data_IF_178766241196
#
_entry.id   IF_178766241196
#
_cell.length_a   1.000
_cell.length_b   1.000
_cell.length_c   1.000
_cell.angle_alpha   90.00
_cell.angle_beta   90.00
_cell.angle_gamma   90.00
#
_symmetry.space_group_name_H-M   'P 1'
#
loop_
_entity.id
_entity.type
_entity.pdbx_description
1 polymer ?
#
# COMPACT_ATOMS: atom_id res chain seq x y z
N UNK A 1 8.34 28.57 -11.30
CA UNK A 1 7.56 28.24 -10.10
C UNK A 1 7.66 26.89 -9.96
N UNK A 2 7.53 26.29 -8.75
CA UNK A 2 7.36 25.20 -8.40
C UNK A 2 6.20 24.09 -7.99
N UNK A 3 5.80 23.70 -8.74
CA UNK A 3 4.60 23.19 -8.66
C UNK A 3 4.51 21.51 -7.50
N UNK A 4 3.44 21.45 -6.57
CA UNK A 4 3.42 20.31 -5.49
C UNK A 4 3.12 19.05 -6.25
N UNK A 5 3.73 18.13 -5.03
CA UNK A 5 4.18 16.68 -5.55
C UNK A 5 2.81 16.04 -5.07
N UNK A 6 2.51 15.16 -6.42
CA UNK A 6 1.42 14.59 -6.01
C UNK A 6 1.26 13.18 -5.80
N UNK A 7 0.43 13.00 -4.73
CA UNK A 7 0.66 11.16 -4.25
C UNK A 7 -1.07 11.04 -4.76
N UNK A 8 -1.08 9.74 -5.16
CA UNK A 8 -2.43 9.18 -5.56
C UNK A 8 -2.57 8.01 -4.93
N UNK A 9 -4.06 8.23 -4.26
CA UNK A 9 -4.65 7.45 -3.08
C UNK A 9 -5.82 6.32 -3.67
N UNK A 10 -5.57 6.39 -4.72
CA UNK A 10 -7.30 5.19 -5.36
C UNK A 10 -6.79 4.04 -4.87
N UNK A 11 -5.92 3.93 -4.54
CA UNK A 11 -5.37 1.53 -4.77
C UNK A 11 -5.47 1.49 -3.21
N UNK A 12 -5.48 2.70 -2.05
CA UNK A 12 -5.54 2.26 -0.70
C UNK A 12 -7.21 2.93 -0.13
N UNK A 13 -6.96 4.49 -0.46
CA UNK A 13 -8.21 5.07 0.22
C UNK A 13 -9.52 5.21 -0.36
N UNK A 14 -9.31 4.87 -1.70
CA UNK A 14 -10.62 5.25 -3.23
C UNK A 14 -10.91 3.52 -2.50
N UNK A 15 -10.59 2.83 -2.96
CA UNK A 15 -11.23 1.11 -2.87
C UNK A 15 -11.93 1.05 -1.69
N UNK A 16 -10.60 1.25 0.00
CA UNK A 16 -11.30 1.88 0.91
C UNK A 16 -12.48 2.47 1.50
N UNK A 17 -12.81 3.50 0.77
CA UNK A 17 -13.73 4.13 0.97
C UNK A 17 -15.07 3.41 -0.03
N UNK A 18 -14.77 3.40 -0.80
CA UNK A 18 -15.79 2.82 -2.03
C UNK A 18 -16.58 1.70 -1.91
N UNK A 19 -15.95 0.43 -1.99
CA UNK A 19 -16.16 -1.39 -1.49
C UNK A 19 -15.52 -1.62 -0.44
N UNK A 20 -15.37 -0.75 1.00
CA UNK A 20 -14.92 -1.50 2.34
C UNK A 20 -13.59 -2.59 2.00
N UNK A 21 -12.43 -1.59 1.10
CA UNK A 21 -11.33 -2.60 0.85
C UNK A 21 -11.49 -3.76 0.23
N UNK A 22 -12.04 -4.06 -0.38
CA UNK A 22 -12.70 -5.53 -1.23
C UNK A 22 -11.87 -5.66 -2.74
N UNK A 23 -11.64 -4.55 -3.33
CA UNK A 23 -10.80 -4.76 -4.17
C UNK A 23 -9.42 -5.65 -4.21
N UNK A 24 -9.91 -6.66 -5.65
CA UNK A 24 -8.65 -7.64 -5.44
C UNK A 24 -7.39 -7.17 -6.15
N UNK A 25 -6.03 -7.87 -5.95
CA UNK A 25 -5.19 -7.67 -6.78
C UNK A 25 -5.08 -7.66 -7.96
N UNK A 26 -5.89 -8.92 -9.12
CA UNK A 26 -5.87 -9.19 -10.09
C UNK A 26 -7.07 -7.58 -10.57
N UNK A 27 -7.70 -7.08 -9.95
CA UNK A 27 -8.26 -5.91 -10.83
C UNK A 27 -7.45 -4.59 -10.61
N UNK A 28 -6.45 -4.59 -9.73
CA UNK A 28 -5.34 -3.21 -9.63
C UNK A 28 -4.55 -3.31 -10.87
N UNK A 29 -4.26 -4.97 -11.01
CA UNK A 29 -2.89 -5.30 -12.10
C UNK A 29 -3.29 -4.29 -13.78
N UNK A 30 -4.36 -3.99 -14.31
CA UNK A 30 -4.77 -3.85 -15.31
C UNK A 30 -4.57 -2.58 -15.13
N UNK A 31 -4.17 -1.45 -14.36
CA UNK A 31 -4.07 -0.14 -14.19
C UNK A 31 -2.83 0.31 -13.75
N UNK A 32 -2.26 -0.48 -12.98
CA UNK A 32 -0.76 0.11 -12.38
C UNK A 32 0.46 0.61 -13.51
N UNK A 33 0.13 0.11 -14.81
CA UNK A 33 1.48 0.59 -15.44
C UNK A 33 0.77 2.13 -15.60
N UNK A 34 -0.51 2.26 -16.36
CA UNK A 34 -1.12 4.21 -16.31
C UNK A 34 -1.08 4.38 -15.17
N UNK A 35 -1.11 4.35 -14.23
CA UNK A 35 -0.66 5.05 -13.02
C UNK A 35 0.80 5.44 -12.72
N UNK A 36 1.23 4.50 -13.18
CA UNK A 36 2.89 4.78 -13.32
C UNK A 36 3.66 5.51 -13.93
N UNK A 37 2.81 5.34 -14.79
CA UNK A 37 3.27 6.79 -16.08
C UNK A 37 2.61 8.22 -16.20
N UNK A 38 1.75 8.58 -14.78
CA UNK A 38 0.86 9.34 -15.26
C UNK A 38 2.45 10.87 -14.16
N UNK A 39 3.17 10.32 -13.32
CA UNK A 39 3.92 11.31 -13.09
C UNK A 39 3.75 11.65 -11.75
N UNK A 40 3.04 10.59 -10.74
CA UNK A 40 2.87 11.09 -9.33
C UNK A 40 4.30 10.58 -8.56
N UNK A 41 4.47 11.63 -7.41
CA UNK A 41 5.46 11.72 -6.86
C UNK A 41 5.67 10.14 -5.47
N UNK A 42 4.16 9.52 -5.04
CA UNK A 42 3.67 8.42 -4.82
C UNK A 42 2.77 7.82 -5.09
N UNK A 43 2.41 6.38 -5.08
CA UNK A 43 1.12 6.02 -5.19
C UNK A 43 0.67 4.69 -3.91
N UNK A 44 0.01 5.75 -2.87
CA UNK A 44 -0.30 4.88 -1.78
C UNK A 44 -1.57 3.76 -1.94
N UNK A 45 -1.12 2.36 -1.75
CA UNK A 45 -1.21 0.95 -2.58
C UNK A 45 -1.65 0.12 -1.15
N UNK A 46 -0.80 0.21 0.02
CA UNK A 46 -1.28 -0.53 0.87
C UNK A 46 -1.24 0.36 2.49
N UNK A 47 -1.59 -0.03 3.25
CA UNK A 47 -2.11 0.12 4.35
C UNK A 47 -2.93 -0.92 5.46
N UNK A 48 -3.23 -0.58 6.88
CA UNK A 48 -3.57 -1.65 8.24
C UNK A 48 -5.12 -2.29 7.68
N UNK A 49 -6.24 -1.90 6.90
CA UNK A 49 -7.33 -2.00 6.64
C UNK A 49 -7.11 -3.07 5.21
N UNK A 50 -5.70 -2.45 3.99
CA UNK A 50 -5.80 -3.34 3.31
C UNK A 50 -4.91 -4.99 3.61
N UNK A 51 -4.39 -4.57 5.02
CA UNK A 51 -3.44 -5.51 5.21
C UNK A 51 -4.32 -6.56 5.47
N UNK A 52 -5.45 -6.20 6.37
CA UNK A 52 -6.38 -7.11 7.25
C UNK A 52 -7.21 -7.82 6.38
N UNK A 53 -7.97 -6.88 5.55
CA UNK A 53 -9.09 -7.83 4.27
C UNK A 53 -8.57 -8.36 3.53
N UNK A 54 -7.09 -8.39 2.76
CA UNK A 54 -6.17 -9.65 2.50
C UNK A 54 -6.67 -10.89 3.31
N UNK A 55 -6.45 -10.75 4.29
CA UNK A 55 -6.23 -12.00 5.10
C UNK A 55 -7.92 -12.44 5.20
N UNK A 56 -8.66 -11.37 5.69
CA UNK A 56 -10.06 -11.83 6.24
C UNK A 56 -10.71 -12.37 5.88
N UNK A 57 -11.01 -11.22 4.08
CA UNK A 57 -11.78 -11.47 3.32
C UNK A 57 -11.23 -11.81 1.78
N UNK A 58 -10.63 -11.40 1.70
CA UNK A 58 -9.80 -11.99 -0.26
C UNK A 58 -9.51 -13.42 -0.01
N UNK A 59 -8.98 -13.80 1.08
CA UNK A 59 -8.09 -14.92 0.69
C UNK A 59 -6.51 -14.66 -0.35
N UNK A 60 -5.79 -13.64 0.22
CA UNK A 60 -4.74 -12.91 -1.04
C UNK A 60 -3.45 -13.02 0.34
N UNK A 61 -2.51 -12.81 -0.01
CA UNK A 61 -1.13 -12.50 0.94
C UNK A 61 -0.98 -10.92 0.79
N UNK A 62 -0.89 -10.49 1.62
CA UNK A 62 -0.78 -9.24 1.41
C UNK A 62 0.63 -8.79 1.32
N UNK A 63 1.25 -9.12 1.19
CA UNK A 63 3.23 -9.49 1.13
C UNK A 63 3.01 -9.44 -0.31
N UNK A 64 2.42 -10.19 -0.63
CA UNK A 64 2.55 -10.78 -1.99
C UNK A 64 1.80 -9.91 -3.04
N UNK A 65 0.66 -8.66 -2.60
CA UNK A 65 0.19 -7.80 -3.06
C UNK A 65 1.54 -6.87 -3.47
N UNK A 66 1.90 -6.58 -2.10
CA UNK A 66 2.82 -5.58 -2.46
C UNK A 66 4.00 -5.88 -3.34
N UNK A 67 4.64 -7.11 -3.57
CA UNK A 67 5.71 -7.26 -4.45
C UNK A 67 4.84 -7.38 -5.78
N UNK A 68 3.84 -7.99 -6.11
CA UNK A 68 3.40 -7.56 -7.26
C UNK A 68 3.21 -6.07 -7.64
N UNK A 69 2.72 -5.61 -6.61
CA UNK A 69 2.19 -3.76 -7.15
C UNK A 69 3.82 -3.55 -7.65
N UNK A 70 4.57 -3.85 -6.40
CA UNK A 70 6.11 -3.06 -6.55
C UNK A 70 7.13 -4.13 -8.09
N UNK A 71 6.34 -4.81 -8.82
CA UNK A 71 6.56 -5.18 -10.04
C UNK A 71 6.48 -4.82 -11.03
N UNK A 72 5.08 -4.13 -10.93
CA UNK A 72 4.25 -3.27 -12.30
C UNK A 72 5.06 -1.90 -12.21
N UNK A 73 4.71 -1.55 -11.41
CA UNK A 73 5.55 -0.05 -10.95
C UNK A 73 6.98 0.40 -10.87
N UNK A 74 7.49 0.89 -12.09
CA UNK A 74 9.01 1.13 -12.43
C UNK A 74 8.87 2.67 -11.63
N UNK A 75 8.37 3.50 -12.02
CA UNK A 75 9.21 4.40 -11.81
C UNK A 75 8.51 5.54 -10.36
N UNK A 76 7.15 5.11 -9.91
CA UNK A 76 6.57 5.33 -8.70
C UNK A 76 7.09 5.39 -7.55
N UNK A 77 7.17 5.75 -6.45
CA UNK A 77 7.81 4.94 -5.15
C UNK A 77 6.26 4.97 -5.17
N UNK A 78 5.94 3.29 -4.22
CA UNK A 78 5.13 2.99 -3.23
C UNK A 78 5.12 3.68 -2.12
N UNK A 79 4.11 3.42 -1.76
CA UNK A 79 3.75 4.50 0.02
C UNK A 79 2.66 3.77 0.74
N UNK A 80 2.68 3.50 1.69
CA UNK A 80 1.75 3.25 3.04
C UNK A 80 1.15 3.96 3.86
N UNK A 81 -0.13 3.82 4.59
CA UNK A 81 -0.41 4.31 5.49
C UNK A 81 -0.46 3.64 6.79
N UNK A 82 0.70 4.32 7.58
CA UNK A 82 1.00 3.32 9.17
C UNK A 82 0.11 4.24 10.03
N UNK A 83 -0.17 3.02 11.26
CA UNK A 83 -1.26 4.25 12.06
C UNK A 83 -0.38 4.68 13.50
N UNK A 84 1.12 4.69 13.08
CA UNK A 84 1.83 4.78 14.26
C UNK A 84 1.95 3.45 14.76
N UNK A 85 2.13 2.98 16.42
CA UNK A 85 2.85 1.91 17.07
C UNK A 85 1.13 0.66 16.68
N UNK A 86 0.25 1.09 16.39
CA UNK A 86 -0.91 0.06 16.39
C UNK A 86 -0.63 -0.48 14.57
N UNK A 87 0.49 0.07 13.91
CA UNK A 87 0.62 -0.78 12.87
C UNK A 87 -0.56 -0.98 11.79
N UNK A 88 -0.79 -1.87 11.24
CA UNK A 88 -1.93 -3.06 10.49
C UNK A 88 -3.28 -2.92 11.71
N UNK A 89 -2.81 -3.61 12.97
CA UNK A 89 -3.79 -3.66 13.74
C UNK A 89 -4.42 -2.86 15.10
N UNK A 90 -5.29 -3.21 15.97
CA UNK A 90 -5.88 -2.36 16.72
C UNK A 90 -5.62 -2.56 18.14
N UNK A 91 -4.42 -2.38 18.59
CA UNK A 91 -3.55 -2.77 19.81
C UNK A 91 -2.21 -2.17 19.41
N UNK A 92 -1.55 -0.93 20.06
CA UNK A 92 -0.32 -1.51 20.23
C UNK A 92 1.01 -2.27 20.15
N UNK A 93 2.09 -2.12 18.96
CA UNK A 93 2.83 -3.51 19.47
C UNK A 93 3.98 -2.79 19.77
N UNK A 94 4.84 -3.85 20.45
CA UNK A 94 5.98 -3.61 20.57
C UNK A 94 7.36 -3.20 19.75
N UNK A 95 7.78 -1.96 20.01
CA UNK A 95 8.89 -1.31 19.27
C UNK A 95 9.74 -2.51 18.04
N UNK A 96 10.09 -3.69 19.17
CA UNK A 96 10.51 -4.61 18.15
C UNK A 96 9.61 -5.09 17.25
N UNK A 97 8.73 -4.97 17.26
CA UNK A 97 7.36 -5.83 15.96
C UNK A 97 7.55 -4.42 15.03
N UNK A 98 7.08 -3.71 15.50
CA UNK A 98 7.38 -2.39 14.40
C UNK A 98 8.66 -2.19 13.75
N UNK A 99 10.05 -2.03 14.29
CA UNK A 99 10.60 -2.21 13.43
C UNK A 99 11.19 -3.20 12.43
N UNK A 100 10.30 -4.49 13.35
CA UNK A 100 10.62 -5.95 11.98
C UNK A 100 9.59 -5.45 11.13
N UNK A 101 8.30 -4.99 11.21
CA UNK A 101 7.71 -4.95 10.17
C UNK A 101 8.00 -3.77 9.00
N UNK A 102 8.48 -2.40 9.66
CA UNK A 102 9.39 -1.26 8.48
C UNK A 102 10.03 -1.73 7.91
N UNK A 103 11.01 -2.36 8.71
CA UNK A 103 12.28 -3.24 7.89
C UNK A 103 11.59 -4.28 6.80
N UNK A 104 10.78 -5.05 6.92
CA UNK A 104 10.27 -6.04 6.29
C UNK A 104 9.33 -5.90 4.71
N UNK A 105 8.51 -4.17 4.97
CA UNK A 105 8.21 -3.62 4.55
C UNK A 105 8.60 -2.82 3.08
N UNK A 106 9.43 -1.94 3.72
CA UNK A 106 10.71 -1.89 3.04
C UNK A 106 11.63 -2.74 1.91
N UNK A 107 11.55 -4.22 2.96
CA UNK A 107 12.57 -5.03 1.97
C UNK A 107 11.87 -5.79 0.76
N UNK A 108 10.50 -5.54 0.79
CA UNK A 108 9.26 -6.30 -0.04
C UNK A 108 8.75 -4.99 -0.75
N UNK A 109 9.23 -3.80 -0.71
CA UNK A 109 8.73 -2.61 -1.93
C UNK A 109 8.14 -1.36 -1.18
N UNK A 110 8.22 -1.30 0.02
CA UNK A 110 7.40 0.22 0.47
C UNK A 110 8.92 1.15 0.06
N UNK A 111 8.63 2.41 -0.87
CA UNK A 111 9.65 3.23 -0.32
C UNK A 111 8.94 4.83 0.12
N UNK A 112 7.91 4.86 0.78
CA UNK A 112 7.43 5.84 1.79
C UNK A 112 6.30 5.43 2.84
N UNK A 113 6.68 5.80 4.16
CA UNK A 113 5.59 5.68 5.21
C UNK A 113 5.04 7.07 5.53
#
# INVERSE_FOLDING_TARGET
>A
MKYPSITELVLRDGQQSLIATRMRLSDMIPILSKLDNIGFSSLEMWGGATYDCCLRFLNEDPWERLRVIKSNVKKTDLQMLLRGKNLVGYKKYDDSVIDLFIKKSSENGIDVF
#
